data_IF_100852966404
#
_entry.id   IF_100852966404
#
_cell.length_a   1.000
_cell.length_b   1.000
_cell.length_c   1.000
_cell.angle_alpha   90.00
_cell.angle_beta   90.00
_cell.angle_gamma   90.00
#
_symmetry.space_group_name_H-M   'P 1'
#
loop_
_entity.id
_entity.type
_entity.pdbx_description
1 polymer ?
#
# COMPACT_ATOMS: atom_id res chain seq x y z
N UNK A 1 3.96 -19.23 -3.24
CA UNK A 1 2.33 -18.75 -3.96
C UNK A 1 1.85 -19.01 -2.79
N UNK A 2 1.43 -20.39 -2.02
CA UNK A 2 0.17 -20.79 -1.04
C UNK A 2 0.60 -19.57 0.56
N UNK A 3 1.44 -19.25 0.71
CA UNK A 3 1.86 -18.67 1.67
C UNK A 3 1.28 -17.42 1.53
N UNK A 4 1.40 -16.39 0.53
CA UNK A 4 1.27 -15.44 0.29
C UNK A 4 -0.35 -14.96 0.49
N UNK A 5 -1.14 -16.34 -0.25
CA UNK A 5 -2.58 -15.87 -0.21
C UNK A 5 -2.98 -16.58 1.21
N UNK A 6 -2.46 -17.12 2.04
CA UNK A 6 -2.60 -17.43 3.22
C UNK A 6 -2.75 -15.98 4.01
N UNK A 7 -1.21 -15.32 4.11
CA UNK A 7 -1.40 -13.66 4.55
C UNK A 7 -2.70 -13.16 4.20
N UNK A 8 -2.64 -13.00 3.35
CA UNK A 8 -3.75 -12.25 2.38
C UNK A 8 -4.89 -11.95 2.82
N UNK A 9 -5.06 -13.63 3.33
CA UNK A 9 -7.02 -13.85 3.72
C UNK A 9 -7.06 -13.59 5.39
N UNK A 10 -5.66 -13.97 5.91
CA UNK A 10 -5.40 -13.30 7.27
C UNK A 10 -5.51 -12.12 7.60
N UNK A 11 -5.32 -11.17 6.56
CA UNK A 11 -4.58 -9.46 6.90
C UNK A 11 -6.14 -8.86 6.35
N UNK A 12 -6.99 -9.75 5.01
CA UNK A 12 -8.45 -9.52 5.16
C UNK A 12 -9.68 -9.55 6.39
N UNK A 13 -8.90 -10.44 6.53
CA UNK A 13 -9.85 -10.89 7.69
C UNK A 13 -9.82 -9.99 9.11
N UNK A 14 -8.45 -9.21 9.38
CA UNK A 14 -8.64 -8.29 10.35
C UNK A 14 -8.88 -7.33 9.83
N UNK A 15 -9.10 -6.50 8.26
CA UNK A 15 -9.57 -5.47 8.21
C UNK A 15 -11.36 -5.96 7.80
N UNK A 16 -11.93 -6.33 7.74
CA UNK A 16 -13.33 -7.48 7.68
C UNK A 16 -13.83 -6.94 9.91
N UNK A 17 -12.96 -7.32 10.40
CA UNK A 17 -13.47 -7.37 11.36
C UNK A 17 -13.04 -5.71 12.14
N UNK A 18 -12.25 -5.03 11.45
CA UNK A 18 -12.18 -3.36 12.17
C UNK A 18 -13.21 -2.90 11.67
N UNK A 19 -13.53 -3.47 10.26
CA UNK A 19 -14.80 -2.60 9.34
C UNK A 19 -16.05 -2.98 10.38
N UNK A 20 -16.71 -3.97 10.27
CA UNK A 20 -17.66 -4.58 10.88
C UNK A 20 -17.75 -3.71 12.64
N UNK A 21 -17.12 -3.27 13.06
CA UNK A 21 -17.68 -2.46 13.84
C UNK A 21 -17.98 -1.16 14.24
N UNK A 22 -17.81 -0.68 12.92
CA UNK A 22 -17.58 1.02 12.38
C UNK A 22 -19.00 0.80 11.76
N UNK A 23 -19.59 0.64 11.41
CA UNK A 23 -20.97 -0.21 11.07
C UNK A 23 -21.85 -0.47 11.57
N UNK A 24 -23.02 0.00 11.37
CA UNK A 24 -24.39 -0.79 12.10
C UNK A 24 -25.24 -1.14 11.63
N UNK A 25 -25.37 -0.55 10.02
CA UNK A 25 -26.44 -1.17 8.84
C UNK A 25 -25.71 -2.07 8.12
N UNK A 26 -26.70 -3.18 8.19
CA UNK A 26 -26.54 -4.70 7.58
C UNK A 26 -25.92 -4.97 6.13
N UNK A 27 -26.93 -3.74 5.67
CA UNK A 27 -26.98 -4.47 3.92
C UNK A 27 -25.23 -3.33 3.59
N UNK A 28 -25.87 -2.69 4.36
CA UNK A 28 -24.79 -1.30 3.87
C UNK A 28 -23.18 -2.20 4.48
N UNK A 29 -23.20 -2.91 4.97
CA UNK A 29 -22.04 -3.41 5.40
C UNK A 29 -21.52 -4.68 4.73
N UNK A 30 -22.61 -4.88 4.27
CA UNK A 30 -22.33 -6.22 3.05
C UNK A 30 -22.04 -5.95 1.79
N UNK A 31 -22.54 -4.93 1.81
CA UNK A 31 -22.44 -4.50 0.19
C UNK A 31 -20.88 -3.36 0.15
N UNK A 32 -20.47 -2.88 1.28
CA UNK A 32 -18.92 -2.57 1.38
C UNK A 32 -18.25 -3.51 1.82
N UNK A 33 -18.45 -4.74 2.65
CA UNK A 33 -17.14 -5.32 2.38
C UNK A 33 -17.00 -6.43 1.20
N UNK A 34 -18.09 -6.86 0.63
CA UNK A 34 -17.71 -6.97 -1.00
C UNK A 34 -16.96 -6.07 -1.91
N UNK A 35 -17.48 -5.06 -1.83
CA UNK A 35 -16.54 -4.03 -2.17
C UNK A 35 -15.25 -3.70 -2.53
N UNK A 36 -14.78 -3.93 -0.25
CA UNK A 36 -13.22 -3.94 0.53
C UNK A 36 -12.84 -5.40 -0.33
N UNK A 37 -13.56 -6.51 -0.86
CA UNK A 37 -13.02 -7.85 -0.85
C UNK A 37 -12.31 -7.65 -2.54
N UNK A 38 -12.91 -6.89 -3.42
CA UNK A 38 -12.67 -6.83 -4.48
C UNK A 38 -11.72 -6.20 -5.03
N UNK A 39 -11.80 -5.18 -4.34
CA UNK A 39 -9.98 -3.81 -3.99
C UNK A 39 -8.98 -4.97 -3.48
N UNK A 40 -9.16 -5.47 -2.61
CA UNK A 40 -8.17 -5.95 -1.92
C UNK A 40 -7.63 -7.44 -2.74
N UNK A 41 -8.17 -7.96 -3.12
CA UNK A 41 -8.09 -9.30 -3.97
C UNK A 41 -8.27 -8.73 -5.65
N UNK A 42 -7.64 -7.49 -5.90
CA UNK A 42 -7.66 -7.22 -7.60
C UNK A 42 -7.20 -8.05 -7.89
N UNK A 43 -7.20 -8.39 -9.75
CA UNK A 43 -6.70 -9.20 -10.68
C UNK A 43 -4.92 -8.61 -11.07
N UNK A 44 -5.10 -7.53 -10.61
CA UNK A 44 -4.17 -6.57 -10.48
C UNK A 44 -2.84 -7.08 -9.78
N UNK A 45 -3.20 -7.82 -8.85
CA UNK A 45 -2.14 -8.35 -7.57
C UNK A 45 -1.88 -9.57 -7.87
N UNK A 46 -2.13 -10.36 -9.11
CA UNK A 46 -1.71 -11.86 -9.58
C UNK A 46 -0.14 -12.01 -9.65
N UNK A 47 0.87 -11.25 -9.10
CA UNK A 47 1.98 -11.32 -9.11
C UNK A 47 2.33 -11.28 -8.36
N UNK A 48 2.30 -10.02 -7.02
CA UNK A 48 2.23 -10.13 -5.99
C UNK A 48 1.85 -11.36 -5.03
N UNK A 49 0.66 -12.28 -5.37
CA UNK A 49 0.26 -13.41 -4.99
C UNK A 49 1.55 -14.44 -5.43
N UNK A 50 2.00 -14.72 -6.60
CA UNK A 50 2.51 -15.23 -7.46
C UNK A 50 4.09 -15.67 -6.81
N UNK A 51 4.76 -15.05 -6.63
CA UNK A 51 6.42 -14.37 -6.65
C UNK A 51 6.50 -14.00 -5.18
N UNK A 52 7.43 -15.10 -4.80
CA UNK A 52 7.95 -15.42 -3.07
C UNK A 52 8.60 -13.98 -3.07
N UNK A 53 9.37 -13.44 -3.52
CA UNK A 53 10.01 -12.22 -3.19
C UNK A 53 8.89 -11.34 -2.41
N UNK A 54 7.39 -11.16 -2.63
CA UNK A 54 6.51 -10.48 -2.57
C UNK A 54 6.22 -10.68 -0.90
N UNK A 55 6.58 -11.65 -0.62
CA UNK A 55 6.32 -12.25 1.04
C UNK A 55 6.68 -10.96 2.03
N UNK A 56 7.72 -10.22 1.76
CA UNK A 56 7.97 -9.41 2.56
C UNK A 56 6.74 -8.03 2.86
N UNK A 57 6.18 -8.04 1.46
CA UNK A 57 5.32 -6.61 1.09
C UNK A 57 3.83 -7.22 1.68
N UNK A 58 3.62 -8.40 1.74
CA UNK A 58 2.47 -8.82 2.42
C UNK A 58 2.38 -9.11 3.71
N UNK A 59 3.92 -9.24 4.34
CA UNK A 59 3.93 -9.34 5.70
C UNK A 59 3.83 -8.07 6.13
N UNK A 60 3.93 -6.85 5.54
CA UNK A 60 4.48 -5.50 5.85
C UNK A 60 2.60 -5.33 6.04
N UNK A 61 2.06 -5.35 4.96
CA UNK A 61 0.47 -4.94 4.90
C UNK A 61 -0.50 -5.82 6.14
N UNK A 62 0.20 -7.50 6.52
CA UNK A 62 -0.36 -7.90 7.43
C UNK A 62 0.15 -7.27 9.02
N UNK A 63 1.24 -7.25 9.36
CA UNK A 63 1.65 -6.13 10.26
C UNK A 63 0.66 -4.95 10.65
N UNK A 64 0.24 -4.13 9.42
CA UNK A 64 -0.33 -2.65 9.34
C UNK A 64 -1.83 -3.46 9.58
N UNK A 65 -2.35 -4.46 9.11
CA UNK A 65 -3.71 -5.00 9.39
C UNK A 65 -3.93 -5.28 10.75
N UNK A 66 -2.91 -5.76 11.21
CA UNK A 66 -3.01 -6.42 12.58
C UNK A 66 -2.96 -5.22 13.64
N UNK A 67 -2.37 -4.16 13.32
CA UNK A 67 -2.33 -2.62 14.08
C UNK A 67 -3.51 -2.37 13.80
N UNK A 68 -3.83 -2.01 12.45
CA UNK A 68 -5.46 -1.42 12.44
C UNK A 68 -6.29 -2.07 13.45
N UNK A 69 -6.09 -3.58 13.14
CA UNK A 69 -7.56 -3.89 14.15
C UNK A 69 -7.54 -4.45 15.03
N UNK A 70 -6.42 -4.53 15.73
CA UNK A 70 -6.22 -4.31 17.03
C UNK A 70 -6.66 -2.39 18.29
N UNK A 71 -6.15 -1.53 17.00
CA UNK A 71 -6.49 0.00 17.74
C UNK A 71 -8.18 0.25 17.32
N UNK A 72 -8.79 -0.49 15.73
CA UNK A 72 -9.67 -0.48 15.97
C UNK A 72 -10.77 -0.69 16.93
N UNK A 73 -10.36 -2.01 17.30
CA UNK A 73 -11.02 -2.89 18.47
C UNK A 73 -10.85 -2.85 19.47
N UNK A 74 -10.10 -2.23 20.25
CA UNK A 74 -9.90 -1.99 21.43
C UNK A 74 -8.86 -3.17 21.74
N UNK A 75 -8.13 -3.88 21.07
CA UNK A 75 -7.48 -5.17 21.87
C UNK A 75 -6.38 -4.72 22.69
N UNK A 76 -5.77 -6.06 23.40
CA UNK A 76 -4.90 -5.61 24.36
C UNK A 76 -3.59 -5.10 23.47
N UNK A 77 -2.73 -3.92 24.25
CA UNK A 77 -1.82 -2.99 23.85
C UNK A 77 -0.65 -3.71 23.32
N UNK A 78 -0.14 -4.97 23.16
CA UNK A 78 1.07 -5.85 22.65
C UNK A 78 0.65 -6.14 21.16
N UNK A 79 -0.56 -6.40 20.62
CA UNK A 79 -0.80 -6.28 19.43
C UNK A 79 -0.70 -5.72 18.37
N UNK A 80 -0.81 -4.17 18.79
CA UNK A 80 -0.71 -3.24 17.82
C UNK A 80 0.74 -2.78 17.92
N UNK A 81 1.82 -3.13 18.82
CA UNK A 81 3.17 -3.23 18.90
C UNK A 81 3.32 -4.52 17.67
N UNK A 82 3.24 -5.30 17.96
CA UNK A 82 3.27 -6.78 17.51
C UNK A 82 3.34 -6.92 15.68
N UNK A 83 2.18 -6.22 15.54
CA UNK A 83 1.54 -5.50 14.25
C UNK A 83 2.78 -4.38 13.04
N UNK A 84 3.14 -3.74 14.40
CA UNK A 84 4.36 -2.51 13.48
C UNK A 84 5.71 -3.41 13.87
N UNK A 85 6.06 -4.05 14.66
CA UNK A 85 6.86 -4.82 14.55
C UNK A 85 7.17 -5.91 13.19
N UNK A 86 6.22 -6.21 13.10
CA UNK A 86 6.20 -7.38 11.88
C UNK A 86 6.21 -6.63 10.91
N UNK A 87 5.69 -5.14 10.37
CA UNK A 87 5.71 -4.44 9.42
C UNK A 87 6.76 -3.82 9.14
N UNK A 88 7.75 -3.43 10.45
CA UNK A 88 8.75 -2.90 10.10
C UNK A 88 9.92 -3.75 9.62
N UNK A 89 9.73 -4.71 10.34
CA UNK A 89 11.20 -5.83 9.84
C UNK A 89 10.88 -6.39 8.28
N UNK A 90 9.39 -6.18 7.76
CA UNK A 90 9.22 -6.82 6.52
C UNK A 90 9.42 -5.25 5.52
N UNK A 91 9.73 -4.42 5.49
CA UNK A 91 9.68 -3.45 4.88
C UNK A 91 9.92 -2.11 5.04
N UNK A 92 11.22 -1.22 4.17
CA UNK A 92 11.34 0.08 4.72
C UNK A 92 9.91 1.00 4.90
N UNK A 93 9.23 0.55 4.00
CA UNK A 93 7.04 0.93 4.12
C UNK A 93 7.11 0.67 5.52
N UNK A 94 7.09 -0.25 5.53
CA UNK A 94 6.60 -0.62 7.43
C UNK A 94 7.02 0.24 8.51
N UNK A 95 8.25 0.74 8.72
CA UNK A 95 8.42 2.25 9.33
C UNK A 95 7.27 3.15 9.46
N UNK A 96 6.45 3.27 8.51
CA UNK A 96 5.48 4.58 8.83
C UNK A 96 4.19 3.42 9.24
N UNK A 97 4.34 2.92 9.66
CA UNK A 97 2.61 2.09 10.64
C UNK A 97 3.31 3.04 11.97
N UNK A 98 4.72 3.53 12.73
CA UNK A 98 4.95 4.35 13.97
C UNK A 98 4.22 5.35 14.17
N UNK A 99 4.28 6.45 13.26
CA UNK A 99 3.88 7.93 12.65
C UNK A 99 2.27 7.82 12.24
N UNK A 100 1.82 7.04 11.85
CA UNK A 100 0.59 6.55 11.70
C UNK A 100 -0.43 6.11 12.35
N UNK A 101 0.05 5.32 13.12
CA UNK A 101 -0.90 5.18 14.48
C UNK A 101 -0.78 5.78 15.99
N UNK A 102 0.79 6.61 15.68
CA UNK A 102 0.27 7.07 17.33
C UNK A 102 -0.32 8.13 18.01
N UNK A 103 -1.36 8.62 16.98
CA UNK A 103 -2.64 9.28 17.21
C UNK A 103 -3.33 8.23 18.31
N UNK A 104 -3.96 6.98 17.57
CA UNK A 104 -4.68 6.19 18.21
C UNK A 104 -3.73 5.41 19.48
N UNK A 105 -2.89 5.09 19.89
CA UNK A 105 -2.26 4.79 21.26
C UNK A 105 -1.81 6.23 21.88
N UNK A 106 -1.75 7.17 21.38
CA UNK A 106 -1.55 8.38 22.52
C UNK A 106 -3.37 8.05 23.36
N UNK A 107 -4.16 8.31 22.65
CA UNK A 107 -5.76 7.96 23.43
C UNK A 107 -5.84 6.93 23.96
N UNK A 108 -5.50 5.69 23.81
CA UNK A 108 -5.52 4.86 25.01
C UNK A 108 -4.63 5.05 25.94
N UNK A 109 -2.94 5.31 25.73
CA UNK A 109 -2.22 5.23 26.81
C UNK A 109 -1.40 6.04 26.99
N UNK A 110 -0.89 6.78 27.71
CA UNK A 110 0.24 7.89 27.89
C UNK A 110 1.53 7.24 28.28
N UNK A 111 2.17 6.45 28.50
CA UNK A 111 2.84 5.17 29.03
C UNK A 111 3.28 4.41 27.72
N UNK A 112 2.39 4.02 26.78
CA UNK A 112 2.36 2.64 25.73
C UNK A 112 2.85 3.88 24.59
N UNK A 113 2.09 4.99 24.60
CA UNK A 113 2.35 6.41 23.52
C UNK A 113 3.98 6.72 23.62
N UNK A 114 4.59 6.63 25.02
CA UNK A 114 6.15 6.53 25.30
C UNK A 114 6.75 5.64 24.49
N UNK A 115 6.22 4.67 24.68
CA UNK A 115 7.29 3.44 24.37
C UNK A 115 6.97 3.19 22.90
N UNK A 116 5.78 3.41 22.02
CA UNK A 116 5.71 3.68 21.14
C UNK A 116 6.52 4.17 19.74
N UNK A 117 6.61 5.42 20.65
CA UNK A 117 7.74 6.49 20.34
C UNK A 117 9.11 6.12 20.25
N UNK A 118 9.66 5.46 21.18
CA UNK A 118 10.66 4.92 21.32
C UNK A 118 11.47 3.76 20.93
N UNK A 119 10.01 2.79 20.93
CA UNK A 119 9.97 2.22 19.66
C UNK A 119 10.39 1.72 18.43
N UNK A 120 9.46 3.08 17.81
CA UNK A 120 9.60 3.60 16.35
C UNK A 120 10.84 4.24 16.29
N UNK A 121 11.34 5.34 17.32
CA UNK A 121 12.81 5.56 17.01
C UNK A 121 14.06 5.08 17.01
N UNK A 122 13.76 3.97 17.72
CA UNK A 122 14.99 2.74 17.34
C UNK A 122 14.62 1.96 16.44
N UNK A 123 13.49 1.94 15.75
CA UNK A 123 13.44 0.95 14.63
C UNK A 123 14.14 1.71 13.19
N UNK A 124 14.04 3.06 13.41
CA UNK A 124 14.07 3.68 12.09
C UNK A 124 15.67 4.18 12.36
N UNK A 125 16.40 4.51 13.64
CA UNK A 125 18.05 4.80 13.89
C UNK A 125 18.80 3.25 13.47
N UNK A 126 18.38 2.13 13.68
CA UNK A 126 18.48 0.87 13.44
C UNK A 126 18.76 0.66 11.76
N UNK A 127 17.12 1.19 11.47
CA UNK A 127 17.37 1.18 9.90
C UNK A 127 17.88 2.12 8.67
N UNK A 128 18.41 3.32 9.58
CA UNK A 128 19.26 4.12 9.00
C UNK A 128 20.51 3.98 9.34
N UNK A 129 21.12 3.17 10.26
CA UNK A 129 22.12 2.99 10.22
C UNK A 129 22.97 2.63 9.27
N UNK A 130 24.09 3.54 9.04
CA UNK A 130 25.21 3.80 7.91
C UNK A 130 25.43 2.57 7.37
N UNK A 131 24.76 1.64 6.47
CA UNK A 131 25.29 0.84 5.19
C UNK A 131 26.22 1.57 4.35
N UNK A 132 27.58 1.06 4.12
CA UNK A 132 28.66 1.23 2.85
C UNK A 132 27.10 1.87 2.13
N UNK A 133 26.56 3.22 1.65
CA UNK A 133 25.73 3.19 0.65
C UNK A 133 26.20 3.90 -0.76
N UNK A 134 26.31 2.79 -2.03
CA UNK A 134 26.46 3.62 -3.00
C UNK A 134 25.99 4.83 -3.10
N UNK A 135 26.69 5.83 -3.05
CA UNK A 135 26.14 7.33 -3.51
C UNK A 135 24.79 7.21 -4.52
N UNK A 136 23.93 7.16 -3.82
CA UNK A 136 22.67 7.07 -4.56
C UNK A 136 22.71 9.03 -4.32
N UNK A 137 22.56 9.48 -5.62
CA UNK A 137 22.07 11.00 -5.78
C UNK A 137 20.43 11.30 -5.44
N UNK A 138 20.39 11.50 -4.30
CA UNK A 138 18.87 11.65 -3.88
C UNK A 138 18.57 13.36 -4.21
N UNK A 139 18.23 13.56 -5.45
CA UNK A 139 17.59 14.74 -5.66
C UNK A 139 16.04 14.89 -4.98
N UNK A 140 15.97 15.93 -4.45
CA UNK A 140 15.21 16.31 -3.49
C UNK A 140 14.18 17.41 -4.66
N UNK A 141 13.13 16.84 -5.61
CA UNK A 141 12.10 18.01 -5.80
C UNK A 141 11.26 17.72 -5.43
N UNK A 142 10.14 18.82 -4.60
CA UNK A 142 8.99 18.94 -4.09
C UNK A 142 7.87 18.54 -4.63
N UNK A 143 7.92 19.21 -6.00
CA UNK A 143 6.81 18.69 -7.30
C UNK A 143 7.00 17.39 -7.79
N UNK A 144 8.02 16.95 -7.85
CA UNK A 144 8.14 15.67 -8.30
C UNK A 144 7.61 14.43 -7.69
N UNK A 145 8.41 14.88 -5.87
CA UNK A 145 7.83 14.04 -5.06
C UNK A 145 5.95 13.61 -4.95
N UNK A 146 5.71 14.81 -5.19
CA UNK A 146 3.98 15.51 -5.25
C UNK A 146 3.66 14.31 -5.93
N UNK A 147 3.86 14.83 -6.98
CA UNK A 147 3.68 14.15 -8.40
C UNK A 147 3.56 12.38 -8.07
N UNK A 148 4.72 12.23 -8.01
CA UNK A 148 4.72 10.63 -7.62
C UNK A 148 4.01 9.93 -6.51
N UNK A 149 4.08 10.69 -5.83
CA UNK A 149 2.94 10.28 -4.45
C UNK A 149 1.58 10.22 -4.80
N UNK A 150 1.45 11.36 -5.59
CA UNK A 150 -0.33 11.06 -6.12
C UNK A 150 -0.28 9.96 -7.13
N UNK A 151 0.54 9.60 -8.36
CA UNK A 151 0.44 8.87 -8.99
C UNK A 151 0.72 7.35 -8.12
N UNK A 152 1.14 7.06 -7.22
CA UNK A 152 1.58 6.15 -6.13
C UNK A 152 -0.10 5.78 -6.17
N UNK A 153 -0.88 6.87 -5.24
CA UNK A 153 -2.06 7.00 -4.71
C UNK A 153 -3.22 6.34 -5.73
N UNK A 154 -3.43 6.91 -6.59
CA UNK A 154 -3.93 6.58 -7.97
C UNK A 154 -3.72 5.65 -8.90
N UNK A 155 -2.47 4.40 -8.52
CA UNK A 155 -2.44 3.50 -9.20
C UNK A 155 -3.03 2.68 -10.07
N UNK A 156 -3.89 2.14 -8.42
CA UNK A 156 -4.52 1.54 -8.69
C UNK A 156 -6.43 1.76 -9.69
N UNK A 157 -6.47 2.87 -10.28
CA UNK A 157 -7.05 3.43 -11.38
C UNK A 157 -6.87 3.83 -12.29
N UNK A 158 -5.72 4.30 -12.30
CA UNK A 158 -4.92 4.93 -13.62
C UNK A 158 -3.93 4.08 -14.15
N UNK A 159 -3.82 3.14 -13.98
CA UNK A 159 -2.36 1.94 -14.60
C UNK A 159 -2.76 1.46 -15.85
N UNK A 160 -2.18 2.22 -17.18
CA UNK A 160 -0.45 2.08 -16.90
C UNK A 160 -0.25 3.62 -16.97
N UNK A 161 -1.17 4.55 -17.05
CA UNK A 161 -0.85 5.95 -17.47
C UNK A 161 -0.74 6.72 -16.46
N UNK A 162 0.27 7.22 -15.95
CA UNK A 162 0.44 7.73 -15.10
C UNK A 162 0.15 8.94 -14.69
N UNK A 163 -0.19 10.18 -15.41
CA UNK A 163 -1.48 11.11 -15.13
C UNK A 163 -2.40 11.17 -15.09
N UNK A 164 -3.39 9.66 -15.97
CA UNK A 164 -4.48 9.36 -14.70
C UNK A 164 -3.94 8.82 -13.84
N UNK A 165 -3.10 8.05 -13.00
CA UNK A 165 -2.59 7.93 -11.79
C UNK A 165 -3.13 9.04 -10.78
N UNK A 166 -1.95 10.41 -11.20
CA UNK A 166 -2.06 11.67 -10.57
C UNK A 166 -3.24 12.25 -10.56
N UNK A 167 -4.33 12.33 -11.77
CA UNK A 167 -5.83 12.66 -11.41
C UNK A 167 -6.87 12.16 -10.43
N UNK A 168 -6.67 10.14 -10.56
CA UNK A 168 -7.10 9.93 -9.75
C UNK A 168 -6.81 9.92 -7.58
N UNK A 169 -5.35 9.99 -7.80
CA UNK A 169 -4.67 10.59 -6.41
C UNK A 169 -5.13 11.69 -5.72
N UNK A 170 -5.42 12.60 -6.74
CA UNK A 170 -5.79 13.91 -6.90
C UNK A 170 -6.83 14.01 -6.09
N UNK A 171 -7.88 13.38 -6.98
CA UNK A 171 -9.29 12.93 -6.40
C UNK A 171 -9.48 11.90 -5.24
N UNK A 172 -8.66 10.84 -5.08
CA UNK A 172 -9.04 10.64 -3.77
C UNK A 172 -8.31 11.32 -2.48
N UNK A 173 -7.58 11.97 -2.83
CA UNK A 173 -6.77 12.83 -1.69
C UNK A 173 -8.46 13.93 -1.39
N UNK A 174 -8.82 14.50 -2.42
CA UNK A 174 -9.99 15.58 -1.92
C UNK A 174 -11.02 14.84 -1.46
N UNK A 175 -11.47 13.49 -1.91
CA UNK A 175 -12.94 12.76 -1.41
C UNK A 175 -12.52 12.59 0.16
N UNK A 176 -11.04 12.31 0.22
CA UNK A 176 -10.70 12.10 1.79
C UNK A 176 -10.78 12.70 2.38
N UNK A 177 -10.33 14.52 2.02
CA UNK A 177 -10.72 15.25 3.09
C UNK A 177 -12.16 15.70 3.13
N UNK A 178 -12.94 15.65 2.07
CA UNK A 178 -14.55 16.04 1.94
C UNK A 178 -15.09 15.37 2.99
N UNK A 179 -14.83 13.80 2.81
CA UNK A 179 -15.63 12.77 4.05
C UNK A 179 -14.96 12.53 5.37
N UNK A 180 -14.34 13.04 5.88
CA UNK A 180 -13.20 13.62 6.96
C UNK A 180 -14.27 15.10 7.49
N UNK A 181 -14.08 15.61 6.85
CA UNK A 181 -14.73 16.97 7.16
C UNK A 181 -16.29 16.71 7.70
N UNK A 182 -17.10 15.98 6.56
CA UNK A 182 -18.04 15.98 7.11
C UNK A 182 -18.77 15.24 8.43
N UNK A 183 -17.56 13.66 8.70
CA UNK A 183 -17.78 13.46 10.25
C UNK A 183 -16.97 14.24 10.99
N UNK A 184 -16.52 14.83 10.78
CA UNK A 184 -16.24 15.81 12.06
C UNK A 184 -16.99 17.01 12.37
N UNK A 185 -17.44 17.50 11.28
CA UNK A 185 -18.89 18.56 11.73
C UNK A 185 -19.79 18.03 12.49
N UNK A 186 -20.44 16.82 12.58
CA UNK A 186 -21.16 15.54 13.07
C UNK A 186 -20.62 15.06 14.63
N UNK A 187 -19.68 15.43 14.95
CA UNK A 187 -19.13 14.63 15.97
C UNK A 187 -18.96 13.00 16.37
N UNK A 188 -20.21 12.21 16.31
CA UNK A 188 -20.88 10.86 16.80
C UNK A 188 -20.06 9.89 16.42
N UNK A 189 -18.98 10.08 15.08
CA UNK A 189 -18.15 8.78 14.84
C UNK A 189 -16.89 8.83 14.45
N UNK A 190 -16.14 9.51 15.04
CA UNK A 190 -15.00 9.97 14.79
C UNK A 190 -13.94 9.34 15.88
N UNK A 191 -14.79 8.35 16.58
CA UNK A 191 -13.80 7.26 17.05
C UNK A 191 -13.86 5.67 16.26
N UNK A 192 -14.90 5.77 15.60
CA UNK A 192 -15.11 4.41 14.22
C UNK A 192 -14.07 4.96 13.37
N UNK A 193 -13.91 6.19 12.80
CA UNK A 193 -13.30 6.96 11.82
C UNK A 193 -11.48 6.89 11.92
N UNK A 194 -11.33 7.03 13.14
CA UNK A 194 -9.92 7.50 12.97
C UNK A 194 -8.91 6.29 13.17
N UNK A 195 -9.23 5.31 13.48
CA UNK A 195 -8.14 3.66 12.71
C UNK A 195 -8.03 3.96 11.30
N UNK A 196 -9.19 4.07 10.08
CA UNK A 196 -9.62 4.22 8.71
C UNK A 196 -8.36 5.23 7.95
N UNK A 197 -8.89 6.68 9.36
CA UNK A 197 -7.35 7.59 9.08
C UNK A 197 -6.28 7.53 9.27
N UNK A 198 -5.78 6.79 10.31
CA UNK A 198 -4.40 6.30 9.81
C UNK A 198 -3.99 5.05 9.16
N UNK A 199 -5.00 4.02 8.78
CA UNK A 199 -4.61 3.57 7.41
C UNK A 199 -4.29 4.19 6.28
N UNK A 200 -4.91 5.40 6.08
CA UNK A 200 -4.82 6.19 5.52
C UNK A 200 -3.66 7.05 5.20
N UNK A 201 -3.67 7.24 6.21
CA UNK A 201 -2.16 8.41 6.73
C UNK A 201 -0.84 7.75 6.13
N UNK A 202 -0.97 6.12 6.80
CA UNK A 202 -0.04 4.88 6.44
C UNK A 202 0.50 5.29 4.98
N UNK A 203 -0.46 4.93 4.39
CA UNK A 203 -0.25 4.89 2.71
C UNK A 203 0.19 6.43 2.34
N UNK A 204 -0.02 7.38 2.54
CA UNK A 204 0.43 8.42 2.35
C UNK A 204 2.03 8.79 2.57
N UNK A 205 2.32 8.66 4.03
CA UNK A 205 3.14 8.26 4.77
C UNK A 205 4.45 7.75 3.95
N UNK A 206 4.16 6.50 3.23
CA UNK A 206 4.54 5.39 2.43
C UNK A 206 4.99 5.88 1.33
N UNK A 207 4.34 6.40 0.40
CA UNK A 207 4.06 7.07 -0.55
C UNK A 207 5.20 8.43 -0.66
N UNK A 208 5.14 8.86 0.27
CA UNK A 208 6.17 10.00 0.40
C UNK A 208 7.76 9.85 0.29
N UNK A 209 7.84 8.53 1.46
CA UNK A 209 9.09 7.91 1.60
C UNK A 209 9.59 7.17 0.40
N UNK A 210 8.56 6.72 -0.69
CA UNK A 210 8.72 5.70 -1.59
C UNK A 210 9.25 6.91 -2.71
N UNK A 211 8.23 7.98 -2.74
CA UNK A 211 9.23 9.00 -3.49
C UNK A 211 10.52 9.24 -3.30
N UNK A 212 10.52 10.10 -1.92
CA UNK A 212 12.00 10.30 -2.07
C UNK A 212 13.02 9.36 -2.08
N UNK A 213 12.88 8.22 -1.91
CA UNK A 213 13.79 7.09 -2.36
C UNK A 213 13.55 6.44 -4.06
N UNK A 214 13.28 6.67 -4.93
CA UNK A 214 12.38 6.54 -5.66
C UNK A 214 12.38 7.06 -6.89
N UNK A 215 12.19 8.27 -6.74
CA UNK A 215 11.90 9.50 -7.92
C UNK A 215 12.74 9.32 -8.83
N UNK A 216 14.03 9.50 -8.87
CA UNK A 216 14.84 9.11 -9.96
C UNK A 216 14.04 7.47 -11.20
N UNK A 217 13.62 7.04 -10.58
CA UNK A 217 13.35 5.43 -11.74
C UNK A 217 11.66 5.99 -12.07
N UNK A 218 11.35 7.07 -11.80
CA UNK A 218 10.27 7.41 -12.37
C UNK A 218 9.13 7.29 -12.16
N UNK A 219 7.88 7.88 -12.87
CA UNK A 219 6.66 7.54 -12.35
C UNK A 219 6.28 6.05 -12.51
N UNK A 220 6.64 5.84 -13.17
CA UNK A 220 6.21 4.62 -14.07
C UNK A 220 6.32 3.47 -12.42
N UNK A 221 7.60 3.11 -11.90
CA UNK A 221 8.34 2.47 -10.82
C UNK A 221 6.44 3.09 -9.75
N UNK A 222 6.42 3.97 -9.56
CA UNK A 222 5.05 3.90 -8.45
C UNK A 222 4.09 3.49 -9.05
N UNK A 223 3.74 2.72 -10.37
CA UNK A 223 2.38 2.19 -10.22
C UNK A 223 2.84 0.67 -10.26
N UNK A 224 3.74 0.26 -9.97
CA UNK A 224 4.87 -0.88 -9.60
C UNK A 224 3.30 -1.85 -9.26
N UNK A 225 3.31 -3.45 -8.90
CA UNK A 225 2.09 -4.05 -8.94
C UNK A 225 2.29 -4.30 -7.03
N UNK A 226 3.62 -4.56 -6.78
CA UNK A 226 4.03 -4.46 -5.43
C UNK A 226 3.86 -2.99 -4.92
N UNK A 227 3.45 -2.11 -5.12
CA UNK A 227 2.95 -0.59 -4.45
C UNK A 227 1.44 -0.88 -5.07
N UNK A 228 0.84 -1.23 -6.00
CA UNK A 228 -0.36 -0.77 -5.56
C UNK A 228 -0.87 -1.70 -4.33
N UNK A 229 -0.34 -2.96 -4.20
CA UNK A 229 -0.99 -3.40 -2.85
C UNK A 229 -0.87 -2.73 -1.67
N UNK A 230 0.05 -1.12 -1.53
CA UNK A 230 -0.19 -0.63 -0.54
C UNK A 230 -1.06 0.87 -0.90
N UNK A 231 -1.35 0.83 -2.27
CA UNK A 231 -2.37 2.07 -2.27
C UNK A 231 -3.74 1.42 -2.46
N UNK A 232 -3.82 0.37 -2.46
CA UNK A 232 -5.41 -0.28 -2.21
C UNK A 232 -6.16 -0.29 -0.92
N UNK A 233 -4.94 -0.10 0.05
CA UNK A 233 -4.96 0.66 1.76
C UNK A 233 -5.82 1.55 2.00
N UNK A 234 -5.59 2.40 1.01
CA UNK A 234 -5.98 3.92 0.75
C UNK A 234 -7.40 3.84 0.24
N UNK A 235 -7.40 3.25 -0.58
CA UNK A 235 -8.89 3.03 -1.14
C UNK A 235 -9.95 2.61 -0.64
N UNK A 236 -9.14 1.51 0.19
CA UNK A 236 -10.29 0.77 1.50
C UNK A 236 -10.22 1.53 2.30
N UNK A 237 -9.43 2.03 2.67
CA UNK A 237 -9.52 3.30 3.83
C UNK A 237 -10.71 4.45 3.63
N UNK A 238 -10.38 4.98 2.16
CA UNK A 238 -11.69 6.07 1.69
C UNK A 238 -13.12 5.12 1.52
N UNK A 239 -13.01 3.88 0.91
CA UNK A 239 -14.50 3.54 1.10
C UNK A 239 -15.40 3.71 2.37
N UNK A 240 -14.21 3.28 3.63
CA UNK A 240 -15.41 2.58 4.73
C UNK A 240 -15.62 4.31 5.14
N UNK A 241 -14.74 5.20 5.06
CA UNK A 241 -15.04 6.85 5.39
C UNK A 241 -16.14 7.17 4.93
N UNK A 242 -16.14 7.17 3.59
CA UNK A 242 -16.95 7.23 2.68
C UNK A 242 -18.43 6.57 3.46
N UNK A 243 -18.46 5.67 3.42
CA UNK A 243 -19.54 4.42 3.85
C UNK A 243 -19.91 5.04 5.52
N UNK A 244 -18.95 5.65 6.36
CA UNK A 244 -19.01 6.13 7.77
C UNK A 244 -20.46 7.06 7.85
N UNK A 245 -19.66 8.24 6.65
CA UNK A 245 -19.94 9.55 6.31
C UNK A 245 -21.22 9.48 5.62
N UNK A 246 -21.81 8.45 5.30
CA UNK A 246 -23.14 8.80 4.59
C UNK A 246 -24.27 7.51 4.97
N UNK A 247 -23.43 6.99 5.78
CA UNK A 247 -24.86 5.91 6.88
C UNK A 247 -25.78 6.76 6.93
N UNK A 248 -25.58 8.06 7.42
CA UNK A 248 -26.86 8.83 7.95
C UNK A 248 -27.46 9.57 6.82
N UNK A 249 -27.33 9.54 5.83
CA UNK A 249 -28.54 10.49 4.60
C UNK A 249 -28.82 9.35 3.60
N UNK A 250 -30.15 8.86 3.81
CA UNK A 250 -30.38 8.22 2.78
C UNK A 250 -30.20 8.41 1.19
N UNK A 251 -30.82 9.84 1.21
CA UNK A 251 -30.59 10.69 -0.24
C UNK A 251 -29.58 11.35 -0.84
N UNK A 252 -28.52 11.10 0.05
CA UNK A 252 -26.95 11.44 -0.27
C UNK A 252 -26.47 10.35 -0.88
N UNK A 253 -27.17 8.72 -0.58
CA UNK A 253 -26.59 7.41 -1.18
C UNK A 253 -26.91 7.66 -2.52
N UNK A 254 -27.75 8.23 -3.07
CA UNK A 254 -28.15 8.40 -4.77
C UNK A 254 -27.10 9.53 -5.67
N UNK A 255 -26.38 10.20 -4.47
CA UNK A 255 -25.28 11.38 -5.11
C UNK A 255 -24.17 10.35 -5.42
N UNK A 256 -24.06 9.23 -5.02
CA UNK A 256 -22.43 8.64 -4.79
C UNK A 256 -22.46 7.58 -6.16
N UNK A 257 -24.19 7.77 -6.45
CA UNK A 257 -23.94 6.07 -7.12
C UNK A 257 -23.04 6.27 -8.64
N UNK A 258 -22.74 7.67 -8.91
CA UNK A 258 -22.01 8.24 -9.96
C UNK A 258 -20.47 8.07 -9.47
N UNK A 259 -19.91 8.70 -8.50
CA UNK A 259 -18.66 8.26 -8.04
C UNK A 259 -18.45 6.85 -8.31
N UNK A 260 -19.15 6.60 -7.91
CA UNK A 260 -18.72 4.89 -7.42
C UNK A 260 -18.72 4.10 -9.13
N UNK A 261 -19.97 4.80 -9.65
CA UNK A 261 -19.99 3.59 -10.85
C UNK A 261 -18.29 4.10 -11.74
N UNK A 262 -17.75 5.25 -11.46
CA UNK A 262 -16.66 5.91 -11.76
C UNK A 262 -15.61 4.95 -11.50
N UNK A 263 -15.48 5.36 -10.33
CA UNK A 263 -14.36 4.16 -9.18
C UNK A 263 -14.56 3.18 -10.11
N UNK A 264 -15.80 2.27 -9.61
CA UNK A 264 -15.43 0.78 -10.53
C UNK A 264 -15.15 0.50 -11.69
N UNK A 265 -15.68 1.11 -12.47
CA UNK A 265 -15.33 1.67 -14.12
C UNK A 265 -13.98 1.57 -14.23
N UNK A 266 -13.01 2.60 -13.23
CA UNK A 266 -11.89 2.67 -13.59
C UNK A 266 -10.46 1.67 -13.19
N UNK A 267 -11.41 1.35 -11.91
CA UNK A 267 -10.78 -0.20 -11.38
C UNK A 267 -11.02 -1.11 -11.51
N UNK A 268 -11.88 -1.23 -13.07
CA UNK A 268 -11.72 -2.52 -13.65
C UNK A 268 -11.33 -2.47 -14.82
N UNK A 269 -11.00 -1.14 -15.35
CA UNK A 269 -10.40 -1.16 -16.18
C UNK A 269 -8.69 -1.14 -16.54
N UNK A 270 -8.24 -0.72 -15.35
CA UNK A 270 -7.09 -1.00 -14.29
C UNK A 270 -6.57 -1.80 -13.85
N UNK A 271 -7.24 -2.83 -13.51
CA UNK A 271 -7.08 -4.35 -13.10
C UNK A 271 -7.11 -5.33 -14.44
N UNK A 272 -8.10 -4.74 -15.63
CA UNK A 272 -7.91 -5.83 -17.02
C UNK A 272 -6.68 -5.27 -17.70
N UNK A 273 -6.47 -4.34 -17.69
CA UNK A 273 -4.91 -3.25 -18.43
C UNK A 273 -3.91 -4.51 -17.93
N UNK A 274 -3.83 -4.35 -16.31
CA UNK A 274 -2.86 -4.91 -15.86
C UNK A 274 -2.59 -6.53 -16.05
N UNK A 275 -3.89 -7.10 -15.91
CA UNK A 275 -4.16 -8.42 -16.11
C UNK A 275 -3.79 -9.04 -17.43
N UNK A 276 -3.98 -8.13 -18.59
CA UNK A 276 -3.33 -8.78 -20.15
C UNK A 276 -2.09 -8.45 -20.00
N UNK A 277 -1.41 -7.12 -19.60
CA UNK A 277 -0.29 -6.17 -20.10
C UNK A 277 0.83 -7.18 -19.65
N UNK A 278 0.75 -7.65 -18.35
CA UNK A 278 1.83 -8.32 -17.20
C UNK A 278 1.53 -9.48 -17.88
N UNK A 279 2.07 -9.63 -19.04
CA UNK A 279 2.18 -11.26 -19.52
C UNK A 279 3.25 -12.19 -18.53
N UNK A 280 3.27 -13.39 -18.56
CA UNK A 280 4.33 -14.63 -17.73
C UNK A 280 5.31 -13.98 -18.95
N UNK A 281 5.45 -14.20 -19.87
CA UNK A 281 6.06 -14.23 -20.88
C UNK A 281 7.30 -13.84 -21.07
N UNK A 282 6.81 -12.03 -20.77
CA UNK A 282 7.66 -11.09 -20.37
C UNK A 282 8.81 -11.22 -19.00
N UNK A 283 7.84 -11.93 -17.95
CA UNK A 283 9.12 -11.97 -16.74
C UNK A 283 10.07 -13.40 -17.31
N UNK A 284 9.29 -14.45 -17.69
CA UNK A 284 10.24 -15.50 -18.60
C UNK A 284 11.36 -15.12 -19.32
N UNK A 285 11.10 -14.10 -20.20
CA UNK A 285 11.88 -13.00 -21.06
C UNK A 285 13.04 -12.29 -20.16
N UNK A 286 12.50 -11.83 -19.42
CA UNK A 286 13.51 -11.11 -18.13
C UNK A 286 14.47 -12.05 -17.43
N UNK A 287 14.14 -13.29 -17.22
CA UNK A 287 14.44 -14.29 -16.15
C UNK A 287 16.06 -15.09 -17.11
N UNK A 288 15.20 -15.36 -18.78
CA UNK A 288 16.35 -15.37 -19.62
C UNK A 288 17.06 -14.13 -19.81
N UNK A 289 16.89 -13.06 -19.62
CA UNK A 289 18.17 -11.96 -20.12
C UNK A 289 19.29 -11.68 -19.13
N UNK A 290 18.54 -12.83 -17.78
CA UNK A 290 19.83 -12.59 -16.69
C UNK A 290 20.70 -13.42 -16.77
N UNK A 291 20.37 -14.72 -17.73
CA UNK A 291 20.93 -15.75 -17.67
C UNK A 291 21.75 -15.83 -18.72
N UNK A 292 21.09 -14.92 -20.52
CA UNK A 292 22.06 -14.88 -21.33
C UNK A 292 22.02 -13.20 -21.77
N UNK A 293 22.67 -12.14 -20.92
CA UNK A 293 22.65 -10.88 -20.56
C UNK A 293 23.33 -10.83 -22.32
N UNK A 294 24.27 -11.37 -23.05
CA UNK A 294 24.58 -10.94 -24.43
C UNK A 294 23.34 -11.03 -25.60
N UNK A 295 22.79 -12.00 -25.19
CA UNK A 295 21.28 -11.83 -26.15
C UNK A 295 20.17 -10.96 -25.42
N UNK A 296 20.18 -10.12 -24.45
CA UNK A 296 19.09 -9.54 -23.91
C UNK A 296 19.02 -8.60 -24.80
N UNK A 297 17.48 -8.36 -25.13
CA UNK A 297 16.83 -7.12 -25.95
C UNK A 297 17.33 -5.70 -25.18
N UNK A 298 17.99 -4.10 -25.96
CA UNK A 298 18.54 -3.22 -25.05
C UNK A 298 17.01 -2.63 -23.94
N UNK A 299 16.12 -2.89 -24.45
CA UNK A 299 15.45 -2.40 -23.74
C UNK A 299 14.66 -2.86 -22.19
N UNK A 300 15.18 -4.27 -22.30
CA UNK A 300 15.08 -5.47 -21.09
C UNK A 300 16.22 -4.95 -20.31
N UNK A 301 17.38 -4.78 -21.16
CA UNK A 301 18.64 -5.02 -20.42
C UNK A 301 18.68 -3.18 -19.33
N UNK A 302 18.03 -2.30 -20.14
CA UNK A 302 17.59 -1.14 -19.27
C UNK A 302 17.44 -1.17 -18.10
N UNK A 303 16.26 -2.31 -17.60
CA UNK A 303 15.54 -2.48 -16.65
C UNK A 303 16.73 -2.73 -15.17
N UNK A 304 17.55 -3.58 -15.78
CA UNK A 304 18.56 -4.12 -15.10
C UNK A 304 19.98 -3.22 -14.70
N UNK A 305 20.60 -2.49 -15.62
CA UNK A 305 21.42 -1.51 -15.94
C UNK A 305 21.01 -0.49 -14.53
N UNK A 306 20.12 0.28 -14.46
CA UNK A 306 20.07 1.35 -13.56
C UNK A 306 20.62 0.95 -11.89
N UNK A 307 21.21 -0.50 -12.09
CA UNK A 307 21.82 -0.92 -10.45
C UNK A 307 23.56 -1.65 -10.77
N UNK A 308 24.16 -0.70 -11.40
CA UNK A 308 25.68 -1.31 -11.71
C UNK A 308 25.98 -2.52 -12.30
N UNK A 309 26.95 -2.19 -13.99
CA UNK A 309 27.42 -3.29 -14.18
C UNK A 309 28.38 -3.98 -12.77
N UNK A 310 28.43 -4.72 -12.28
CA UNK A 310 28.32 -6.50 -13.06
C UNK A 310 27.40 -7.22 -12.18
N UNK A 311 25.79 -6.76 -12.52
CA UNK A 311 25.18 -7.72 -11.50
C UNK A 311 25.07 -8.85 -11.82
N UNK A 312 24.89 -9.45 -12.98
CA UNK A 312 24.62 -10.78 -13.45
C UNK A 312 26.47 -11.84 -13.55
N UNK A 313 27.46 -11.22 -13.37
CA UNK A 313 28.20 -11.72 -13.14
C UNK A 313 28.40 -12.23 -11.66
N UNK A 314 28.34 -10.94 -10.81
CA UNK A 314 28.59 -11.40 -9.54
C UNK A 314 27.62 -12.35 -8.98
N UNK A 315 25.99 -12.11 -9.43
CA UNK A 315 25.04 -13.56 -9.64
C UNK A 315 25.69 -14.95 -9.69
N UNK A 316 26.69 -15.14 -10.84
CA UNK A 316 26.88 -16.07 -11.72
C UNK A 316 28.06 -16.66 -10.49
N UNK A 317 28.92 -15.73 -10.47
CA UNK A 317 30.14 -16.26 -9.72
C UNK A 317 29.50 -16.63 -8.19
N UNK A 318 28.69 -15.62 -7.46
CA UNK A 318 28.15 -16.52 -6.07
C UNK A 318 27.08 -17.95 -6.48
N UNK A 319 26.83 -18.31 -7.67
CA UNK A 319 25.81 -19.47 -7.43
C UNK A 319 24.64 -18.71 -7.09
N UNK A 320 24.07 -17.51 -7.18
CA UNK A 320 22.88 -17.29 -6.45
C UNK A 320 21.33 -17.50 -7.35
N UNK A 321 20.44 -17.56 -6.63
CA UNK A 321 19.41 -17.58 -7.54
C UNK A 321 19.34 -17.75 -8.70
N UNK A 322 18.87 -18.04 -9.57
CA UNK A 322 18.55 -18.80 -11.24
C UNK A 322 20.05 -19.46 -11.52
N UNK A 323 21.30 -19.05 -10.73
CA UNK A 323 22.25 -19.90 -11.17
C UNK A 323 23.00 -20.80 -10.06
N UNK A 324 22.30 -21.38 -9.88
CA UNK A 324 22.45 -22.67 -8.41
C UNK A 324 22.73 -23.73 -8.85
N UNK A 325 22.79 -23.61 -9.97
CA UNK A 325 22.57 -24.82 -10.74
C UNK A 325 23.82 -25.49 -11.85
#
# INVERSE_FOLDING_TARGET
>A
MTVNVIIAIATFGFFLQAFRRSLRDTLLTSAVAVALAIVFFAPSQKYNYLMPFQTAFFSTIFGVALTHWATATGRPIALPFTGALIATLSTAGGLMVWPAYAVTIWQRSKPAFAAWCATGAISMALYFTPKPVTKAVHIFDPIRNVLFSLAFIGAPLGFPDPIIAMVFGAAGLAALAIYTAAVARHGDNEASMLPWLCLAAFVLLNAGITSYGRLMAGYGLAMSPYRQAFSLLFWMALIVIAAIALARHAMRRMLIALPLAIFTAAFVRSAYVAYTTWDVDNQVRQQNCIVEWEACPPEVRYIFTYRSPPYPEFLREQRLSIFRH
#
